data_IF_100249816417
#
_entry.id   IF_100249816417
#
_cell.length_a   1.000
_cell.length_b   1.000
_cell.length_c   1.000
_cell.angle_alpha   90.00
_cell.angle_beta   90.00
_cell.angle_gamma   90.00
#
_symmetry.space_group_name_H-M   'P 1'
#
loop_
_entity.id
_entity.type
_entity.pdbx_description
1 polymer ?
#
# COMPACT_ATOMS: atom_id res chain seq x y z
N UNK A 1 -21.97 4.44 30.56
CA UNK A 1 -20.66 3.65 30.05
C UNK A 1 -20.24 4.52 29.14
N UNK A 2 -18.94 4.84 28.95
CA UNK A 2 -18.33 5.49 28.38
C UNK A 2 -17.95 5.02 26.91
N UNK A 3 -18.48 5.29 25.73
CA UNK A 3 -17.89 4.18 24.76
C UNK A 3 -16.55 4.92 24.08
N UNK A 4 -15.73 4.92 24.82
CA UNK A 4 -14.00 4.96 24.30
C UNK A 4 -13.92 4.56 23.08
N UNK A 5 -14.10 5.53 21.92
CA UNK A 5 -14.15 5.09 20.02
C UNK A 5 -13.05 4.61 20.40
N UNK A 6 -12.44 3.44 20.33
CA UNK A 6 -11.01 3.53 20.08
C UNK A 6 -10.61 3.58 18.79
N UNK A 7 -9.16 3.70 18.35
CA UNK A 7 -8.94 4.27 17.42
C UNK A 7 -8.78 2.91 16.13
N UNK A 8 -8.71 3.38 15.09
CA UNK A 8 -7.85 2.11 14.31
C UNK A 8 -6.93 1.80 14.18
N UNK A 9 -6.46 0.66 14.51
CA UNK A 9 -5.05 -0.44 14.59
C UNK A 9 -4.18 0.01 13.22
N UNK A 10 -4.35 0.47 11.99
CA UNK A 10 -3.79 0.90 10.95
C UNK A 10 -2.85 2.52 11.42
N UNK A 11 -1.63 2.55 11.56
CA UNK A 11 -0.81 3.51 11.49
C UNK A 11 -1.25 4.94 10.33
N UNK A 12 -1.22 5.90 11.14
CA UNK A 12 -1.47 7.35 10.78
C UNK A 12 -3.10 6.78 10.44
N UNK A 13 -4.42 6.65 10.45
CA UNK A 13 -5.40 6.70 11.04
C UNK A 13 -6.05 6.87 12.24
N UNK A 14 -6.34 8.33 12.12
CA UNK A 14 -7.00 8.47 13.49
C UNK A 14 -8.63 8.58 13.40
N UNK A 15 -9.19 7.72 12.42
CA UNK A 15 -10.61 7.37 12.27
C UNK A 15 -11.01 6.26 13.55
N UNK A 16 -12.16 6.55 14.52
CA UNK A 16 -12.37 5.19 15.14
C UNK A 16 -12.70 3.87 14.81
N UNK A 17 -12.62 3.03 14.96
CA UNK A 17 -12.99 1.67 14.88
C UNK A 17 -14.26 1.58 15.68
N UNK A 18 -14.78 0.56 15.26
CA UNK A 18 -16.18 -0.21 15.97
C UNK A 18 -15.49 -0.87 17.29
N UNK A 19 -16.44 -1.29 17.80
CA UNK A 19 -16.12 -2.00 19.12
C UNK A 19 -15.44 -3.28 19.01
N UNK A 20 -16.36 -4.02 17.92
CA UNK A 20 -16.03 -5.10 17.70
C UNK A 20 -14.71 -5.44 16.26
N UNK A 21 -14.25 -4.74 16.08
CA UNK A 21 -13.42 -4.52 14.89
C UNK A 21 -12.18 -3.93 15.22
N UNK A 22 -10.74 -4.29 14.57
CA UNK A 22 -9.24 -3.96 14.78
C UNK A 22 -9.60 -2.56 13.81
N UNK A 23 -10.22 -2.63 12.91
CA UNK A 23 -9.69 -1.10 12.18
C UNK A 23 -11.21 -0.64 11.88
N UNK A 24 -10.97 0.63 11.23
CA UNK A 24 -11.68 1.28 11.14
C UNK A 24 -12.98 1.24 9.50
N UNK A 25 -14.46 1.79 9.94
CA UNK A 25 -14.72 0.97 8.83
C UNK A 25 -14.41 0.88 6.78
N UNK A 26 -13.72 2.02 6.78
CA UNK A 26 -13.20 1.83 5.22
C UNK A 26 -12.14 1.16 5.25
N UNK A 27 -10.56 0.98 6.02
CA UNK A 27 -10.20 -0.27 6.14
C UNK A 27 -10.41 -2.00 5.89
N UNK A 28 -11.84 -1.69 6.76
CA UNK A 28 -12.52 -3.29 6.73
C UNK A 28 -13.10 -3.25 5.35
N UNK A 29 -13.53 -2.66 4.70
CA UNK A 29 -14.25 -2.41 3.48
C UNK A 29 -13.51 -2.76 2.37
N UNK A 30 -12.50 -1.87 3.03
CA UNK A 30 -11.06 -2.38 1.76
C UNK A 30 -10.03 -3.31 1.77
N UNK A 31 -10.07 -4.41 2.96
CA UNK A 31 -9.93 -5.78 3.09
C UNK A 31 -10.21 -6.33 2.68
N UNK A 32 -12.21 -5.98 2.87
CA UNK A 32 -13.30 -7.20 2.32
C UNK A 32 -13.41 -7.17 0.80
N UNK A 33 -12.92 -6.02 0.12
CA UNK A 33 -13.27 -5.95 -1.36
C UNK A 33 -12.09 -6.09 -2.34
N UNK A 34 -10.65 -6.36 -1.61
CA UNK A 34 -9.45 -6.82 -2.32
C UNK A 34 -8.32 -7.20 -1.85
N UNK A 35 -8.73 -7.91 -0.56
CA UNK A 35 -8.20 -8.76 0.44
C UNK A 35 -7.25 -7.60 1.10
N UNK A 36 -6.35 -8.00 2.18
CA UNK A 36 -5.82 -6.99 3.08
C UNK A 36 -4.85 -6.46 2.40
N UNK A 37 -4.92 -5.06 2.03
CA UNK A 37 -3.96 -4.38 1.40
C UNK A 37 -2.36 -4.12 2.15
N UNK A 38 -2.94 -3.68 3.44
CA UNK A 38 -2.29 -3.18 4.36
C UNK A 38 -1.77 -3.73 5.94
N UNK A 39 -0.75 -3.77 6.09
CA UNK A 39 -0.13 -2.28 6.90
C UNK A 39 -0.58 -2.90 8.29
N UNK A 40 1.12 -2.95 8.78
CA UNK A 40 1.46 -1.58 9.57
C UNK A 40 3.10 -2.25 10.13
N UNK A 41 3.39 -2.65 9.16
CA UNK A 41 5.35 -2.45 10.20
C UNK A 41 5.80 -1.80 8.51
N UNK A 42 6.72 -1.03 8.71
CA UNK A 42 7.73 -0.72 8.15
C UNK A 42 8.36 -2.21 8.23
N UNK A 43 8.51 -3.12 7.70
CA UNK A 43 9.32 -4.34 7.53
C UNK A 43 10.34 -3.30 6.83
N UNK A 44 11.83 -4.10 7.61
CA UNK A 44 12.90 -4.46 6.42
C UNK A 44 12.17 -4.96 5.40
N UNK A 45 12.68 -4.42 4.44
CA UNK A 45 12.20 -4.71 2.64
C UNK A 45 13.12 -5.63 1.88
N UNK A 46 12.48 -6.63 1.89
CA UNK A 46 13.52 -7.63 1.23
C UNK A 46 14.02 -7.12 -0.36
N UNK A 47 14.96 -6.47 -0.25
CA UNK A 47 15.74 -5.63 -1.44
C UNK A 47 16.22 -6.55 -3.14
N UNK A 48 15.93 -8.12 -2.55
CA UNK A 48 16.16 -9.14 -3.38
C UNK A 48 14.48 -9.22 -4.20
N UNK A 49 14.19 -9.47 -3.40
CA UNK A 49 12.75 -9.48 -3.90
C UNK A 49 12.12 -8.19 -4.80
N UNK A 50 12.29 -6.93 -4.26
CA UNK A 50 11.95 -5.90 -4.91
C UNK A 50 12.82 -5.66 -6.42
N UNK A 51 13.97 -5.85 -6.12
CA UNK A 51 14.45 -6.02 -8.03
C UNK A 51 14.05 -7.45 -8.61
N UNK A 52 14.23 -8.43 -7.97
CA UNK A 52 13.52 -9.50 -8.82
C UNK A 52 11.98 -9.02 -9.62
N UNK A 53 10.71 -8.38 -8.53
CA UNK A 53 9.81 -8.10 -9.39
C UNK A 53 10.16 -6.58 -10.33
N UNK A 54 10.69 -6.08 -9.97
CA UNK A 54 11.01 -4.77 -10.69
C UNK A 54 11.64 -5.37 -11.97
N UNK A 55 12.52 -6.14 -11.81
CA UNK A 55 12.98 -7.31 -13.25
C UNK A 55 11.93 -8.17 -13.88
N UNK A 56 10.82 -8.66 -13.38
CA UNK A 56 10.63 -9.80 -13.98
C UNK A 56 8.84 -9.21 -14.47
N UNK A 57 8.16 -8.29 -13.82
CA UNK A 57 6.97 -7.62 -14.02
C UNK A 57 6.10 -8.61 -13.53
N UNK A 58 6.40 -9.27 -12.22
CA UNK A 58 5.11 -10.55 -11.85
C UNK A 58 4.24 -10.26 -11.10
N UNK A 59 2.91 -10.04 -11.00
CA UNK A 59 2.38 -9.76 -9.57
C UNK A 59 2.95 -10.86 -8.31
N UNK A 60 3.23 -10.09 -7.29
CA UNK A 60 3.66 -10.76 -5.91
C UNK A 60 2.53 -10.34 -4.94
N UNK A 61 2.60 -11.30 -4.58
CA UNK A 61 1.42 -11.45 -3.39
C UNK A 61 2.11 -11.07 -2.18
N UNK A 62 1.39 -10.49 -0.89
CA UNK A 62 2.26 -10.69 0.36
C UNK A 62 3.46 -9.44 0.50
N UNK A 63 3.60 -8.49 -0.41
CA UNK A 63 4.50 -7.16 -0.37
C UNK A 63 3.56 -6.58 0.60
N UNK A 64 4.81 -6.50 1.37
CA UNK A 64 4.99 -5.06 2.40
C UNK A 64 4.86 -3.34 1.71
N UNK A 65 4.53 -2.78 2.63
CA UNK A 65 4.25 -1.02 2.04
C UNK A 65 5.77 -1.15 1.75
N UNK A 66 6.44 -0.97 1.92
CA UNK A 66 7.57 -0.11 2.14
C UNK A 66 8.20 -1.21 0.01
N UNK A 67 7.97 -2.51 0.33
CA UNK A 67 8.30 -2.96 -0.53
C UNK A 67 7.45 -2.48 -1.92
N UNK A 68 5.91 -2.76 -1.80
CA UNK A 68 5.35 -1.98 -2.66
C UNK A 68 5.73 -0.48 -3.83
N UNK A 69 6.08 0.50 -2.54
CA UNK A 69 6.57 1.80 -2.83
C UNK A 69 7.97 1.42 -3.68
N UNK A 70 8.59 0.68 -3.29
CA UNK A 70 10.41 0.62 -3.91
C UNK A 70 10.11 -0.13 -5.15
N UNK A 71 8.87 -1.31 -5.45
CA UNK A 71 8.72 -1.87 -6.77
C UNK A 71 7.76 -1.01 -7.67
N UNK A 72 7.18 0.08 -6.95
CA UNK A 72 6.64 1.00 -8.38
C UNK A 72 7.27 2.24 -8.57
N UNK A 73 8.38 2.90 -7.36
CA UNK A 73 9.38 3.61 -8.18
C UNK A 73 10.28 2.79 -9.11
N UNK A 74 11.20 1.77 -9.02
CA UNK A 74 11.55 1.26 -10.11
C UNK A 74 11.02 0.33 -11.28
N UNK A 75 10.09 0.62 -11.31
CA UNK A 75 9.00 0.20 -11.98
C UNK A 75 8.66 1.67 -13.23
N UNK A 76 8.09 2.92 -12.27
CA UNK A 76 8.16 3.90 -13.05
C UNK A 76 9.58 4.50 -13.30
N UNK A 77 10.92 4.33 -12.97
CA UNK A 77 11.81 4.57 -13.69
C UNK A 77 12.12 4.04 -14.66
N UNK A 78 11.77 2.56 -14.72
CA UNK A 78 11.61 1.83 -16.37
C UNK A 78 10.16 2.34 -17.25
N UNK A 79 9.37 3.11 -17.22
CA UNK A 79 8.57 4.15 -17.80
C UNK A 79 7.06 2.97 -17.80
N UNK A 80 7.11 1.92 -16.82
CA UNK A 80 5.80 1.15 -16.84
C UNK A 80 4.63 2.13 -16.40
N UNK A 81 4.01 1.71 -17.35
CA UNK A 81 2.24 2.21 -17.15
C UNK A 81 1.73 1.92 -15.68
N UNK A 82 1.21 3.21 -15.52
CA UNK A 82 0.09 3.18 -14.09
C UNK A 82 -0.66 1.91 -13.56
N UNK A 83 -1.54 1.54 -14.47
CA UNK A 83 -1.83 0.25 -14.65
C UNK A 83 -1.40 -0.87 -14.49
N UNK A 84 -0.23 -0.64 -15.06
CA UNK A 84 0.56 -1.90 -14.83
C UNK A 84 1.29 -2.11 -13.72
N UNK A 85 1.71 -1.21 -13.04
CA UNK A 85 2.42 -1.23 -11.81
C UNK A 85 1.07 -1.26 -10.42
N UNK A 86 0.15 -0.74 -11.26
CA UNK A 86 -0.94 -1.21 -9.73
C UNK A 86 -1.09 -2.93 -10.28
N UNK A 87 -1.23 -3.72 -11.12
CA UNK A 87 -1.40 -4.84 -11.48
C UNK A 87 -0.48 -5.82 -10.36
N UNK A 88 0.64 -5.51 -11.01
CA UNK A 88 2.06 -6.12 -10.18
C UNK A 88 2.06 -5.74 -8.61
N UNK A 89 2.13 -4.37 -7.98
CA UNK A 89 1.91 -4.28 -6.92
C UNK A 89 0.63 -4.56 -6.28
N UNK A 90 -0.51 -5.10 -6.66
CA UNK A 90 -1.70 -5.04 -5.94
C UNK A 90 -2.05 -4.37 -5.46
N UNK A 91 -2.40 -2.98 -6.15
CA UNK A 91 -2.86 -1.38 -5.40
C UNK A 91 -3.82 -1.27 -6.52
N UNK A 92 -4.64 -0.04 -6.15
CA UNK A 92 -5.33 0.49 -7.12
C UNK A 92 -4.11 1.55 -8.00
N UNK A 93 -4.81 2.12 -9.45
CA UNK A 93 -4.50 2.72 -10.23
C UNK A 93 -3.90 4.23 -9.66
N UNK A 94 -4.94 4.82 -9.10
CA UNK A 94 -5.10 6.43 -8.68
C UNK A 94 -3.97 6.01 -7.85
N UNK A 95 -3.75 4.94 -6.88
CA UNK A 95 -2.66 4.94 -5.57
C UNK A 95 -1.18 5.32 -6.07
N UNK A 96 -0.60 4.71 -7.90
CA UNK A 96 0.55 4.75 -8.07
C UNK A 96 0.82 6.29 -8.56
N UNK A 97 -0.73 6.59 -9.14
CA UNK A 97 -0.41 8.14 -9.45
C UNK A 97 0.06 8.86 -8.50
N UNK A 98 -0.64 8.55 -7.38
CA UNK A 98 -0.83 9.70 -5.98
C UNK A 98 0.73 9.92 -5.30
N UNK A 99 1.53 8.40 -5.78
CA UNK A 99 3.21 7.90 -5.45
C UNK A 99 3.61 8.88 -6.66
N UNK A 100 3.32 9.31 -7.81
CA UNK A 100 4.17 9.54 -8.80
C UNK A 100 4.19 11.28 -8.66
N UNK A 101 2.80 11.74 -8.20
CA UNK A 101 2.42 12.73 -7.97
C UNK A 101 3.25 13.52 -7.02
N UNK A 102 3.21 12.70 -5.62
CA UNK A 102 4.84 12.80 -4.66
C UNK A 102 5.70 12.99 -4.85
N UNK A 103 6.44 12.26 -5.88
CA UNK A 103 7.69 12.11 -6.23
C UNK A 103 8.03 13.24 -6.77
N UNK A 104 7.19 13.61 -8.02
CA UNK A 104 7.20 14.97 -8.50
C UNK A 104 7.54 16.16 -8.14
N UNK A 105 6.91 16.10 -6.71
CA UNK A 105 6.50 17.34 -5.44
C UNK A 105 7.79 17.07 -4.74
N UNK A 106 8.59 16.02 -4.61
CA UNK A 106 9.86 16.17 -3.54
C UNK A 106 10.90 16.38 -4.58
N UNK A 107 11.24 16.41 -5.86
CA UNK A 107 12.07 16.16 -6.95
C UNK A 107 12.22 18.04 -7.61
N UNK A 108 11.01 18.55 -7.43
CA UNK A 108 11.08 19.64 -7.49
C UNK A 108 11.49 20.95 -6.05
#
# INVERSE_FOLDING_TARGET
>A
MANHAATCRIDDCDKHRAHHSTVCQTHRQRIRKWGDPHFTQWGTADMQDVELIVRERRPAEGLTRLERVLVARGLAEREVPAREVARIVGVNQRTVERWRAKDRKEAA
#
